data_IF_921803512893
#
_entry.id   IF_921803512893
#
_cell.length_a   1.000
_cell.length_b   1.000
_cell.length_c   1.000
_cell.angle_alpha   90.00
_cell.angle_beta   90.00
_cell.angle_gamma   90.00
#
_symmetry.space_group_name_H-M   'P 1'
#
loop_
_entity.id
_entity.type
_entity.pdbx_description
1 polymer ?
#
# COMPACT_ATOMS: atom_id res chain seq x y z
N UNK A 1 -77.58 -17.34 -27.36
CA UNK A 1 -76.86 -17.83 -26.25
C UNK A 1 -75.67 -17.30 -25.78
N UNK A 2 -74.99 -16.89 -25.06
CA UNK A 2 -73.52 -16.86 -25.00
C UNK A 2 -72.81 -17.93 -24.06
N UNK A 3 -71.93 -18.59 -24.50
CA UNK A 3 -71.30 -19.58 -23.78
C UNK A 3 -70.02 -18.97 -22.75
N UNK A 4 -70.17 -18.31 -22.06
CA UNK A 4 -68.83 -17.63 -21.30
C UNK A 4 -67.95 -19.18 -20.95
N UNK A 5 -66.62 -19.26 -21.38
CA UNK A 5 -65.53 -20.22 -20.90
C UNK A 5 -64.71 -19.54 -20.20
N UNK A 6 -64.07 -19.74 -18.85
CA UNK A 6 -62.80 -19.53 -18.29
C UNK A 6 -62.01 -20.67 -18.35
N UNK A 7 -60.58 -20.43 -18.16
CA UNK A 7 -59.54 -21.30 -18.31
C UNK A 7 -58.79 -20.92 -16.70
N UNK A 8 -58.55 -22.00 -16.21
CA UNK A 8 -58.00 -21.46 -15.04
C UNK A 8 -56.66 -21.97 -15.15
N UNK A 9 -55.76 -20.85 -14.26
CA UNK A 9 -54.50 -21.04 -14.30
C UNK A 9 -53.71 -22.75 -13.83
N UNK A 10 -53.51 -23.32 -13.85
CA UNK A 10 -52.48 -24.72 -13.01
C UNK A 10 -51.26 -24.19 -13.04
N UNK A 11 -50.72 -24.74 -12.09
CA UNK A 11 -49.42 -24.86 -11.71
C UNK A 11 -48.15 -26.29 -12.18
N UNK A 12 -48.24 -25.93 -13.84
CA UNK A 12 -47.80 -27.14 -14.80
C UNK A 12 -46.12 -26.36 -15.77
N UNK A 13 -46.03 -25.22 -15.32
CA UNK A 13 -44.67 -24.98 -15.63
C UNK A 13 -43.89 -24.89 -14.49
N UNK A 14 -42.18 -24.85 -14.55
CA UNK A 14 -41.11 -24.76 -13.61
C UNK A 14 -40.66 -22.95 -13.67
N UNK A 15 -40.29 -22.34 -12.63
CA UNK A 15 -39.12 -21.88 -12.87
C UNK A 15 -37.92 -21.68 -13.74
N UNK A 16 -37.87 -20.92 -14.84
CA UNK A 16 -36.64 -20.72 -15.64
C UNK A 16 -36.02 -19.70 -15.44
N UNK A 17 -34.83 -19.84 -15.30
CA UNK A 17 -33.30 -19.14 -15.45
C UNK A 17 -33.22 -18.77 -17.11
N UNK A 18 -32.84 -17.17 -17.36
CA UNK A 18 -32.17 -17.21 -18.56
C UNK A 18 -30.32 -17.84 -19.07
N UNK A 19 -30.17 -17.87 -17.18
CA UNK A 19 -28.58 -18.62 -17.58
C UNK A 19 -29.06 -19.81 -16.49
N UNK A 20 -28.44 -21.02 -16.54
CA UNK A 20 -28.18 -21.86 -15.71
C UNK A 20 -26.91 -22.07 -14.94
N UNK A 21 -25.34 -21.06 -15.68
CA UNK A 21 -24.39 -20.88 -15.03
C UNK A 21 -23.96 -19.58 -15.86
N UNK A 22 -23.67 -18.21 -13.91
CA UNK A 22 -23.17 -17.47 -14.09
C UNK A 22 -21.64 -17.12 -13.93
N UNK A 23 -20.92 -16.28 -14.46
CA UNK A 23 -19.61 -16.18 -13.62
C UNK A 23 -19.22 -14.41 -13.42
N UNK A 24 -18.87 -14.30 -12.11
CA UNK A 24 -18.75 -13.07 -11.96
C UNK A 24 -17.24 -13.15 -11.62
N UNK A 25 -16.33 -11.66 -11.86
CA UNK A 25 -15.79 -11.48 -11.03
C UNK A 25 -15.36 -10.40 -10.23
N UNK A 26 -14.78 -10.32 -8.53
CA UNK A 26 -15.47 -9.18 -7.70
C UNK A 26 -14.08 -9.10 -7.28
N UNK A 27 -13.71 -7.59 -7.13
CA UNK A 27 -12.29 -7.41 -6.43
C UNK A 27 -12.31 -7.27 -4.70
N UNK A 28 -11.65 -7.63 -4.33
CA UNK A 28 -11.43 -7.73 -2.91
C UNK A 28 -12.01 -6.59 -1.94
N UNK A 29 -11.24 -5.78 -2.45
CA UNK A 29 -11.61 -4.48 -2.32
C UNK A 29 -12.83 -3.63 -1.82
N UNK A 30 -13.72 -4.52 -2.68
CA UNK A 30 -15.64 -4.15 -2.66
C UNK A 30 -16.02 -4.44 -1.50
N UNK A 31 -16.51 -3.01 -1.13
CA UNK A 31 -17.39 -2.51 -0.21
C UNK A 31 -18.90 -3.27 0.20
N UNK A 32 -18.74 -3.75 1.51
CA UNK A 32 -19.68 -4.00 2.16
C UNK A 32 -21.11 -4.25 1.96
N UNK A 33 -22.03 -4.53 1.92
CA UNK A 33 -23.28 -4.21 1.17
C UNK A 33 -23.49 -3.46 -0.28
N UNK A 34 -22.30 -3.72 -1.32
CA UNK A 34 -22.05 -3.68 -2.76
C UNK A 34 -23.18 -4.75 -3.37
N UNK A 35 -23.62 -4.36 -4.45
CA UNK A 35 -24.48 -5.55 -5.42
C UNK A 35 -23.41 -5.48 -6.14
N UNK A 36 -23.59 -7.72 -6.22
CA UNK A 36 -22.27 -8.32 -6.95
C UNK A 36 -23.27 -8.84 -8.10
N UNK A 37 -24.13 -9.18 -7.95
CA UNK A 37 -25.11 -9.39 -9.35
C UNK A 37 -26.61 -9.23 -9.35
N UNK A 38 -26.73 -8.67 -10.48
CA UNK A 38 -28.04 -7.64 -10.34
C UNK A 38 -29.22 -8.37 -10.56
N UNK A 39 -30.43 -8.01 -10.26
CA UNK A 39 -31.78 -8.85 -10.24
C UNK A 39 -32.24 -9.37 -11.60
N UNK A 40 -31.80 -8.21 -12.76
CA UNK A 40 -32.74 -8.84 -14.10
C UNK A 40 -31.36 -9.96 -14.35
N UNK A 41 -30.02 -10.44 -14.07
CA UNK A 41 -29.45 -11.53 -14.09
C UNK A 41 -29.83 -12.53 -13.76
N UNK A 42 -30.50 -12.63 -12.37
CA UNK A 42 -30.90 -13.66 -11.36
C UNK A 42 -32.18 -14.21 -11.48
N UNK A 43 -33.49 -12.89 -12.08
CA UNK A 43 -34.54 -13.24 -12.08
C UNK A 43 -34.97 -14.23 -13.02
N UNK A 44 -35.57 -15.31 -12.46
CA UNK A 44 -36.35 -16.99 -13.26
C UNK A 44 -37.82 -16.02 -13.83
N UNK A 45 -38.07 -16.67 -14.83
CA UNK A 45 -39.71 -16.35 -15.43
C UNK A 45 -40.49 -17.66 -14.85
N UNK A 46 -41.55 -17.58 -14.81
CA UNK A 46 -42.50 -18.94 -14.77
C UNK A 46 -43.51 -18.64 -15.94
N UNK A 47 -43.61 -19.65 -16.91
CA UNK A 47 -44.99 -20.06 -17.35
C UNK A 47 -46.34 -18.91 -17.43
N UNK A 48 -46.52 -19.82 -15.80
CA UNK A 48 -47.99 -19.74 -15.19
C UNK A 48 -47.87 -18.27 -14.13
N UNK A 49 -47.25 -17.41 -14.80
CA UNK A 49 -47.28 -16.44 -13.75
C UNK A 49 -47.12 -16.07 -12.66
N UNK A 50 -46.65 -17.20 -11.73
CA UNK A 50 -47.09 -17.29 -10.56
C UNK A 50 -45.35 -16.58 -9.83
N UNK A 51 -45.38 -16.26 -8.78
CA UNK A 51 -44.45 -15.54 -7.81
C UNK A 51 -43.41 -16.97 -7.46
N UNK A 52 -42.30 -16.14 -7.94
CA UNK A 52 -41.46 -16.71 -7.32
C UNK A 52 -40.26 -16.40 -6.44
N UNK A 53 -40.21 -17.67 -5.62
CA UNK A 53 -38.93 -17.16 -4.00
C UNK A 53 -37.86 -18.03 -4.14
N UNK A 54 -36.97 -16.56 -3.63
CA UNK A 54 -35.42 -17.45 -3.80
C UNK A 54 -35.11 -17.36 -2.71
N UNK A 55 -33.83 -18.73 -2.81
CA UNK A 55 -32.76 -18.86 -1.76
C UNK A 55 -31.44 -19.24 -2.44
N UNK A 56 -30.55 -18.34 -1.23
CA UNK A 56 -29.23 -18.87 -1.45
C UNK A 56 -28.68 -19.57 -0.90
N UNK A 57 -27.97 -20.76 -1.35
CA UNK A 57 -27.24 -22.18 -0.84
C UNK A 57 -25.33 -21.45 -1.36
N UNK A 58 -24.83 -21.38 -0.08
CA UNK A 58 -23.22 -21.64 -0.21
C UNK A 58 -22.36 -22.45 -0.14
N UNK A 59 -21.25 -22.20 -0.66
CA UNK A 59 -20.35 -23.92 0.32
C UNK A 59 -19.95 -23.44 1.26
N UNK A 60 -19.39 -24.56 1.95
CA UNK A 60 -18.37 -24.22 3.08
C UNK A 60 -17.47 -23.32 3.22
N UNK A 61 -17.04 -22.97 4.13
CA UNK A 61 -16.42 -21.43 4.35
C UNK A 61 -16.64 -20.17 3.94
N UNK A 62 -17.62 -20.30 2.81
CA UNK A 62 -18.23 -19.14 1.91
C UNK A 62 -19.39 -18.24 3.13
N UNK A 63 -19.90 -19.11 4.16
CA UNK A 63 -20.78 -18.97 5.02
C UNK A 63 -21.11 -17.08 5.45
N UNK A 64 -22.18 -16.84 4.44
CA UNK A 64 -22.32 -15.10 5.21
C UNK A 64 -21.42 -14.21 4.58
N UNK A 65 -20.40 -14.39 3.39
CA UNK A 65 -20.33 -13.55 2.56
C UNK A 65 -21.26 -12.71 1.70
N UNK A 66 -21.98 -13.64 1.24
CA UNK A 66 -22.86 -13.26 0.05
C UNK A 66 -24.59 -13.63 0.65
N UNK A 67 -25.70 -12.64 0.16
CA UNK A 67 -26.84 -12.82 0.41
C UNK A 67 -28.31 -12.06 -0.48
N UNK A 68 -29.21 -12.62 -0.59
CA UNK A 68 -29.87 -11.88 -1.41
C UNK A 68 -30.56 -10.36 -1.25
N UNK A 69 -31.02 -10.16 -1.43
CA UNK A 69 -31.89 -8.86 -1.35
C UNK A 69 -33.15 -9.07 -0.44
N UNK A 70 -33.73 -10.03 -0.85
CA UNK A 70 -34.90 -10.60 0.09
C UNK A 70 -35.39 -11.84 -1.21
N UNK A 71 -36.46 -12.54 -0.33
CA UNK A 71 -36.98 -14.05 -1.01
C UNK A 71 -37.97 -13.77 -2.50
N UNK A 72 -38.07 -12.95 -2.85
CA UNK A 72 -38.55 -12.18 -3.91
C UNK A 72 -37.52 -11.10 -5.11
N UNK A 73 -36.35 -11.00 -4.11
CA UNK A 73 -35.28 -10.35 -5.07
C UNK A 73 -34.22 -10.88 -4.80
N UNK A 74 -33.93 -11.41 -6.12
CA UNK A 74 -32.92 -12.54 -6.08
C UNK A 74 -31.25 -11.63 -5.83
N UNK A 75 -31.84 -10.38 -6.32
CA UNK A 75 -29.70 -9.78 -6.16
C UNK A 75 -28.92 -9.85 -5.06
N UNK A 76 -28.10 -10.44 -5.23
CA UNK A 76 -27.11 -11.19 -4.02
C UNK A 76 -25.89 -9.29 -4.38
N UNK A 77 -25.69 -9.43 -2.98
CA UNK A 77 -25.01 -8.50 -2.42
C UNK A 77 -24.05 -9.21 -1.55
N UNK A 78 -22.90 -8.09 -1.00
CA UNK A 78 -21.81 -8.56 0.05
C UNK A 78 -22.39 -8.46 1.36
N UNK A 79 -21.34 -9.24 2.02
CA UNK A 79 -22.40 -9.01 3.94
C UNK A 79 -20.69 -9.11 4.43
N UNK A 80 -19.93 -9.30 4.13
CA UNK A 80 -18.60 -9.02 4.61
C UNK A 80 -17.44 -9.18 4.12
N UNK A 81 -16.76 -8.45 4.23
CA UNK A 81 -14.77 -8.21 3.18
C UNK A 81 -14.72 -9.08 2.39
N UNK A 82 -13.97 -9.19 1.26
CA UNK A 82 -13.19 -10.39 0.73
C UNK A 82 -12.00 -10.13 1.26
N UNK A 83 -11.53 -11.46 1.20
CA UNK A 83 -10.11 -11.51 1.73
C UNK A 83 -9.20 -13.26 0.25
N UNK A 84 -8.70 -11.88 -0.77
CA UNK A 84 -8.42 -13.29 -1.60
C UNK A 84 -7.36 -14.17 -1.18
N UNK A 85 -6.69 -14.00 -0.15
CA UNK A 85 -5.71 -14.77 0.69
C UNK A 85 -6.70 -15.84 1.01
N UNK A 86 -7.54 -15.98 1.55
CA UNK A 86 -8.67 -16.75 1.99
C UNK A 86 -9.24 -17.88 1.42
N UNK A 87 -9.98 -17.22 0.20
CA UNK A 87 -10.34 -17.61 -0.78
C UNK A 87 -10.50 -17.15 -2.12
N UNK A 88 -9.97 -17.47 -3.35
CA UNK A 88 -10.20 -16.70 -4.39
C UNK A 88 -11.03 -17.48 -5.81
N UNK A 89 -11.86 -18.12 -5.30
CA UNK A 89 -12.97 -18.69 -6.30
C UNK A 89 -14.25 -19.26 -5.38
N UNK A 90 -15.33 -18.72 -5.10
CA UNK A 90 -16.46 -19.72 -4.63
C UNK A 90 -17.34 -19.78 -5.68
N UNK A 91 -18.75 -20.78 -5.09
CA UNK A 91 -19.61 -21.07 -6.05
C UNK A 91 -21.16 -21.24 -5.30
N UNK A 92 -22.04 -20.38 -5.57
CA UNK A 92 -23.12 -19.63 -5.05
C UNK A 92 -24.38 -20.71 -5.87
N UNK A 93 -25.61 -21.54 -5.39
CA UNK A 93 -26.42 -21.93 -6.38
C UNK A 93 -27.56 -21.04 -5.65
N UNK A 94 -28.23 -20.85 -6.37
CA UNK A 94 -29.75 -19.64 -6.24
C UNK A 94 -30.73 -21.03 -6.67
N UNK A 95 -31.34 -21.49 -6.16
CA UNK A 95 -32.66 -22.12 -6.07
C UNK A 95 -33.65 -21.34 -5.92
N UNK A 96 -34.95 -20.80 -7.28
CA UNK A 96 -36.15 -20.65 -7.47
C UNK A 96 -36.76 -21.76 -7.19
N UNK A 97 -38.49 -20.90 -6.71
CA UNK A 97 -39.58 -22.08 -6.61
C UNK A 97 -40.64 -21.15 -6.83
N UNK A 98 -41.62 -21.78 -7.20
CA UNK A 98 -42.63 -21.22 -7.61
C UNK A 98 -43.66 -20.81 -6.80
N UNK A 99 -43.50 -21.65 -4.71
CA UNK A 99 -44.43 -21.53 -3.69
C UNK A 99 -43.90 -21.37 -2.85
N UNK A 100 -44.35 -20.70 -1.76
CA UNK A 100 -43.47 -20.66 -0.49
C UNK A 100 -43.26 -21.77 0.42
N UNK A 101 -42.30 -21.55 1.30
CA UNK A 101 -42.06 -23.07 2.04
C UNK A 101 -43.05 -23.59 2.69
N UNK A 102 -42.83 -24.54 2.74
CA UNK A 102 -44.36 -25.29 3.20
C UNK A 102 -46.15 -25.12 2.76
N UNK A 103 -46.02 -25.18 1.77
CA UNK A 103 -46.85 -24.86 0.41
C UNK A 103 -47.88 -26.48 0.60
N UNK A 104 -48.89 -26.92 0.70
CA UNK A 104 -49.63 -27.61 0.40
C UNK A 104 -49.38 -28.32 -1.06
N UNK A 105 -49.46 -27.51 -1.85
CA UNK A 105 -49.76 -27.98 -3.62
C UNK A 105 -48.01 -28.34 -3.96
N UNK A 106 -48.04 -28.79 -4.83
CA UNK A 106 -46.75 -28.73 -5.97
C UNK A 106 -45.92 -28.11 -6.19
N UNK A 107 -44.14 -28.47 -5.48
CA UNK A 107 -43.32 -26.75 -5.67
C UNK A 107 -42.68 -27.84 -6.99
N UNK A 108 -42.89 -26.53 -7.77
CA UNK A 108 -42.07 -26.80 -9.23
C UNK A 108 -40.56 -25.69 -9.12
N UNK A 109 -39.59 -26.32 -9.04
CA UNK A 109 -38.12 -25.62 -8.98
C UNK A 109 -37.19 -25.57 -9.76
N UNK A 110 -36.33 -24.47 -9.76
CA UNK A 110 -35.34 -24.48 -10.61
C UNK A 110 -33.66 -23.89 -10.08
N UNK A 111 -33.00 -24.29 -10.90
CA UNK A 111 -31.70 -23.78 -10.07
C UNK A 111 -30.75 -23.39 -10.94
N UNK A 112 -29.65 -21.98 -10.27
CA UNK A 112 -28.32 -21.65 -11.28
C UNK A 112 -27.88 -21.49 -10.75
N UNK A 113 -26.38 -21.77 -11.26
CA UNK A 113 -25.27 -21.81 -10.21
C UNK A 113 -24.09 -20.41 -10.89
N UNK A 114 -23.84 -19.68 -9.59
CA UNK A 114 -22.66 -18.52 -10.04
C UNK A 114 -21.48 -18.84 -9.28
N UNK A 115 -20.70 -18.75 -10.42
CA UNK A 115 -19.25 -18.96 -9.90
C UNK A 115 -18.77 -17.50 -9.87
N UNK A 116 -18.29 -16.93 -8.90
CA UNK A 116 -17.58 -15.90 -7.95
C UNK A 116 -16.04 -16.15 -8.13
N UNK A 117 -15.38 -15.17 -9.22
CA UNK A 117 -13.66 -14.77 -9.02
C UNK A 117 -13.56 -14.01 -8.00
N UNK A 118 -12.55 -14.26 -6.97
CA UNK A 118 -11.70 -13.03 -6.33
C UNK A 118 -11.20 -12.40 -7.07
N UNK A 119 -11.13 -10.97 -7.30
CA UNK A 119 -9.68 -10.80 -7.73
C UNK A 119 -8.85 -9.70 -6.68
N UNK A 120 -7.94 -10.09 -7.19
CA UNK A 120 -6.75 -8.72 -5.96
C UNK A 120 -7.11 -7.62 -6.33
N UNK A 121 -7.18 -6.83 -5.32
CA UNK A 121 -7.35 -5.34 -5.52
C UNK A 121 -6.14 -4.68 -4.79
N UNK A 122 -5.63 -3.28 -5.55
CA UNK A 122 -4.76 -2.51 -4.96
C UNK A 122 -5.10 -2.13 -3.94
N UNK A 123 -4.89 -2.34 -3.03
CA UNK A 123 -5.26 -1.89 -1.31
C UNK A 123 -4.35 -1.29 -0.67
N UNK A 124 -3.05 -1.03 -1.19
CA UNK A 124 -1.82 -0.54 -0.30
C UNK A 124 -1.49 0.69 -1.30
N UNK A 125 -0.86 1.83 -0.62
CA UNK A 125 -0.31 2.52 -1.26
C UNK A 125 1.58 2.04 -1.31
N UNK A 126 2.65 3.12 -1.98
CA UNK A 126 4.03 2.52 -1.96
C UNK A 126 4.49 3.10 -0.80
N UNK A 127 5.24 2.44 0.27
CA UNK A 127 6.21 2.36 0.98
C UNK A 127 7.49 3.04 0.97
N UNK A 128 8.01 3.84 1.23
CA UNK A 128 9.62 4.25 1.37
C UNK A 128 10.57 3.20 2.42
N UNK A 129 11.35 3.11 1.96
CA UNK A 129 12.33 2.17 2.64
C UNK A 129 13.66 2.43 2.99
N UNK A 130 14.18 2.15 3.77
CA UNK A 130 13.79 1.35 5.07
C UNK A 130 12.62 2.25 5.85
N UNK A 131 11.70 1.34 6.37
CA UNK A 131 10.35 1.56 7.27
C UNK A 131 10.05 1.07 8.99
N UNK A 132 9.27 1.11 9.27
CA UNK A 132 9.53 0.33 9.91
C UNK A 132 7.51 0.31 10.55
N UNK A 133 7.41 -1.08 10.63
CA UNK A 133 5.82 -1.58 11.09
C UNK A 133 5.38 -0.85 12.26
N UNK A 134 4.48 -0.42 12.25
CA UNK A 134 3.83 0.25 13.53
C UNK A 134 2.35 -1.03 14.07
N UNK A 135 2.64 -1.86 13.54
CA UNK A 135 1.23 -2.97 14.11
C UNK A 135 1.82 -4.59 14.10
N UNK A 136 1.56 -5.18 13.55
CA UNK A 136 2.05 -6.81 14.20
C UNK A 136 1.46 -7.80 12.87
N UNK A 137 0.15 -7.31 12.22
CA UNK A 137 -0.25 -7.54 10.86
C UNK A 137 0.72 -6.67 9.68
N UNK A 138 1.46 -5.65 10.24
CA UNK A 138 2.25 -5.50 8.74
C UNK A 138 1.64 -4.02 8.18
N UNK A 139 0.19 -3.61 8.60
CA UNK A 139 -0.42 -2.90 7.38
C UNK A 139 0.17 -1.58 7.17
N UNK A 140 0.92 -1.21 8.00
CA UNK A 140 1.39 0.30 7.90
C UNK A 140 2.96 0.12 8.57
N UNK A 141 3.25 0.75 7.54
CA UNK A 141 4.72 1.45 7.59
C UNK A 141 5.86 2.91 7.55
N UNK A 142 6.53 3.01 8.68
CA UNK A 142 6.56 4.75 8.89
C UNK A 142 7.82 4.30 8.21
N UNK A 143 8.89 5.56 6.86
CA UNK A 143 10.01 5.65 7.05
C UNK A 143 10.63 6.33 7.96
N UNK A 144 12.03 6.44 8.45
CA UNK A 144 12.35 7.62 8.95
C UNK A 144 13.08 8.79 7.72
N UNK A 145 12.81 9.89 8.26
CA UNK A 145 13.86 10.97 6.99
C UNK A 145 15.02 10.71 6.46
N UNK A 146 14.95 11.09 5.48
CA UNK A 146 16.26 10.75 4.38
C UNK A 146 17.26 12.15 5.07
N UNK A 147 18.39 11.73 5.04
CA UNK A 147 19.47 13.17 4.92
C UNK A 147 20.52 13.14 3.81
N UNK A 148 20.45 13.86 3.43
CA UNK A 148 21.43 14.16 2.46
C UNK A 148 22.20 15.68 3.13
N UNK A 149 23.55 15.96 2.37
CA UNK A 149 24.54 17.12 2.57
C UNK A 149 25.18 17.75 0.90
N UNK A 150 25.09 19.32 1.30
CA UNK A 150 25.54 19.84 -0.39
C UNK A 150 26.16 20.53 0.33
N UNK A 151 27.37 20.67 -0.63
CA UNK A 151 28.07 22.23 -0.24
C UNK A 151 27.91 23.70 -1.01
N UNK A 152 27.28 24.67 -0.08
CA UNK A 152 27.02 26.05 -0.65
C UNK A 152 28.17 26.30 -2.15
N UNK A 153 27.71 26.86 -2.64
CA UNK A 153 27.59 27.64 -4.41
C UNK A 153 28.64 26.46 -5.01
N UNK A 154 28.27 25.40 -4.67
CA UNK A 154 28.50 24.32 -5.65
C UNK A 154 27.23 23.54 -6.46
N UNK A 155 27.54 22.78 -7.19
CA UNK A 155 26.65 21.89 -7.82
C UNK A 155 27.01 20.61 -8.11
N UNK A 156 26.29 19.41 -6.98
CA UNK A 156 26.80 18.49 -7.86
C UNK A 156 26.21 17.89 -9.05
N UNK A 157 27.14 17.40 -10.01
CA UNK A 157 26.55 16.67 -11.41
C UNK A 157 26.27 15.11 -11.01
N UNK A 158 26.22 14.79 -9.53
CA UNK A 158 26.10 13.07 -9.61
C UNK A 158 24.74 13.13 -8.78
N UNK A 159 23.97 12.15 -8.44
CA UNK A 159 23.19 11.94 -7.42
C UNK A 159 23.58 11.94 -5.92
N UNK A 160 22.92 12.39 -5.53
CA UNK A 160 23.16 12.99 -3.46
C UNK A 160 22.96 11.77 -3.21
N UNK A 161 23.98 11.67 -2.27
CA UNK A 161 23.95 10.71 -1.51
C UNK A 161 23.33 10.86 -0.40
N UNK A 162 22.26 10.53 0.22
CA UNK A 162 21.22 10.00 0.94
C UNK A 162 21.76 8.76 2.03
N UNK A 163 21.18 9.17 3.56
CA UNK A 163 21.38 8.42 4.63
C UNK A 163 19.63 8.11 5.03
N UNK A 164 19.29 7.17 5.05
CA UNK A 164 19.99 5.69 5.01
C UNK A 164 20.19 4.87 3.80
N UNK A 165 19.66 5.58 3.17
CA UNK A 165 20.37 4.80 1.86
C UNK A 165 19.38 5.72 0.65
N UNK A 166 19.25 5.67 -0.78
CA UNK A 166 18.72 5.74 -1.64
C UNK A 166 17.12 6.32 -1.70
N UNK A 167 16.86 7.55 -1.93
CA UNK A 167 14.90 7.39 -2.09
C UNK A 167 14.47 5.97 -2.57
N UNK A 168 14.45 4.78 -2.37
CA UNK A 168 13.39 3.98 -2.44
C UNK A 168 12.13 3.86 -1.90
N UNK A 169 11.06 3.62 -2.44
CA UNK A 169 9.76 2.96 -2.26
C UNK A 169 9.14 1.61 -3.25
N UNK A 170 8.51 1.06 -2.35
CA UNK A 170 7.79 -0.66 -2.98
C UNK A 170 6.13 -0.10 -2.89
N UNK A 171 5.76 -0.92 -3.43
CA UNK A 171 4.51 -1.66 -3.62
C UNK A 171 3.93 -2.72 -2.91
N UNK A 172 3.57 -2.39 -1.68
CA UNK A 172 3.60 -3.98 -0.76
C UNK A 172 2.23 -4.94 -1.26
N UNK A 173 1.91 -4.46 -2.55
CA UNK A 173 0.52 -5.38 -3.18
C UNK A 173 1.58 -6.33 -4.04
N UNK A 174 2.17 -7.47 -3.43
CA UNK A 174 3.28 -8.10 -4.35
C UNK A 174 2.84 -8.55 -5.93
N UNK A 175 1.88 -8.44 -5.57
CA UNK A 175 1.51 -9.26 -6.78
C UNK A 175 0.53 -9.00 -7.81
N UNK A 176 0.57 -7.11 -7.78
CA UNK A 176 0.32 -6.47 -8.72
C UNK A 176 1.21 -5.35 -9.20
N UNK A 177 2.16 -5.53 -8.46
CA UNK A 177 3.66 -5.31 -9.50
C UNK A 177 3.56 -4.04 -10.40
N UNK A 178 2.97 -2.72 -9.55
CA UNK A 178 2.83 -1.63 -9.91
C UNK A 178 3.74 -0.94 -10.50
N UNK A 179 4.00 0.36 -11.34
CA UNK A 179 5.23 0.98 -11.09
C UNK A 179 4.90 2.01 -10.64
N UNK A 180 5.76 2.57 -10.20
CA UNK A 180 5.89 3.64 -9.02
C UNK A 180 6.93 4.68 -9.40
N UNK A 181 6.51 6.12 -9.45
CA UNK A 181 6.97 7.18 -10.12
C UNK A 181 7.36 8.11 -9.03
N UNK A 182 8.46 8.85 -9.25
CA UNK A 182 9.13 9.89 -7.90
C UNK A 182 8.90 11.39 -8.18
N UNK A 183 8.52 12.27 -7.44
CA UNK A 183 8.11 13.63 -7.61
C UNK A 183 8.55 14.44 -6.77
N UNK A 184 9.08 15.72 -6.67
CA UNK A 184 9.10 16.78 -5.94
C UNK A 184 7.85 17.49 -5.11
N UNK A 185 7.24 17.21 -4.29
CA UNK A 185 5.80 18.44 -3.76
C UNK A 185 5.65 19.43 -2.90
N UNK A 186 6.99 19.16 -2.39
CA UNK A 186 7.18 20.54 -1.59
C UNK A 186 8.99 20.74 -0.85
N UNK A 187 8.98 22.06 0.14
CA UNK A 187 10.15 22.54 0.25
C UNK A 187 11.29 22.50 -0.75
N UNK A 188 10.72 22.69 -1.40
CA UNK A 188 12.01 22.80 -2.99
C UNK A 188 12.35 24.63 -3.50
N UNK A 189 12.41 25.10 -2.59
CA UNK A 189 12.66 26.42 -2.61
C UNK A 189 13.32 26.87 -3.99
N UNK A 190 13.06 27.20 -4.99
CA UNK A 190 13.56 27.91 -6.06
C UNK A 190 13.94 26.77 -7.58
N UNK A 191 13.30 25.82 -7.20
CA UNK A 191 13.84 24.59 -7.84
C UNK A 191 15.21 23.82 -7.99
N UNK A 192 15.81 24.19 -7.17
CA UNK A 192 17.48 23.90 -6.81
C UNK A 192 17.39 22.31 -6.94
N UNK A 193 16.59 21.44 -6.46
CA UNK A 193 16.55 20.10 -6.82
C UNK A 193 15.86 19.55 -7.73
N UNK A 194 15.92 18.13 -7.65
CA UNK A 194 15.49 17.41 -9.42
C UNK A 194 15.00 16.08 -8.48
N UNK A 195 14.07 15.12 -8.82
CA UNK A 195 14.39 14.29 -8.51
C UNK A 195 13.90 13.41 -9.70
N UNK A 196 14.65 12.16 -10.20
CA UNK A 196 14.50 11.64 -11.22
C UNK A 196 13.32 10.17 -11.48
N UNK A 197 12.53 10.31 -11.72
CA UNK A 197 10.59 9.71 -11.91
C UNK A 197 11.04 8.72 -11.99
N UNK A 198 12.09 7.77 -11.99
CA UNK A 198 11.97 6.37 -12.25
C UNK A 198 12.87 5.61 -11.11
N UNK A 199 13.98 6.14 -11.11
CA UNK A 199 14.54 5.81 -10.05
C UNK A 199 14.89 6.39 -8.53
N UNK A 200 14.19 7.41 -8.62
CA UNK A 200 14.63 8.41 -6.79
C UNK A 200 15.69 9.07 -6.83
N UNK A 201 15.89 8.87 -7.98
CA UNK A 201 18.06 9.86 -7.78
C UNK A 201 17.92 11.01 -7.57
N UNK A 202 18.01 11.30 -6.76
CA UNK A 202 18.12 13.26 -6.21
C UNK A 202 19.37 14.23 -6.69
N UNK A 203 18.77 15.08 -7.81
CA UNK A 203 19.98 15.48 -8.38
C UNK A 203 19.83 16.79 -7.95
N UNK A 204 20.53 18.16 -8.11
CA UNK A 204 20.75 19.20 -8.22
C UNK A 204 20.47 20.09 -9.77
N UNK A 205 20.09 21.22 -9.61
CA UNK A 205 19.61 21.77 -11.07
C UNK A 205 20.36 23.23 -11.17
N UNK A 206 20.67 23.17 -9.64
CA UNK A 206 22.10 24.51 -9.71
C UNK A 206 22.34 24.63 -7.91
N UNK A 207 23.49 25.50 -8.09
CA UNK A 207 24.23 25.30 -6.97
C UNK A 207 23.29 26.32 -5.38
N UNK A 208 23.50 25.60 -4.07
CA UNK A 208 22.78 26.30 -3.47
C UNK A 208 23.30 27.91 -3.01
N UNK A 209 22.37 28.91 -2.85
CA UNK A 209 23.20 30.02 -2.50
C UNK A 209 22.72 30.83 -1.09
N UNK A 210 22.54 29.81 -0.18
CA UNK A 210 21.77 29.90 1.68
C UNK A 210 22.27 29.21 2.46
N UNK A 211 22.60 29.12 3.25
CA UNK A 211 22.91 28.29 4.37
C UNK A 211 21.54 27.50 5.34
N UNK A 212 20.54 27.70 4.59
CA UNK A 212 19.98 27.25 5.59
C UNK A 212 19.26 25.78 4.51
N UNK A 213 18.75 24.74 5.70
CA UNK A 213 18.49 23.50 5.03
C UNK A 213 17.15 23.49 4.37
N UNK A 214 17.56 22.38 3.47
CA UNK A 214 16.12 22.32 2.43
C UNK A 214 15.16 21.03 3.41
N UNK A 215 13.75 20.59 3.19
CA UNK A 215 13.08 20.25 4.09
C UNK A 215 11.93 19.13 2.68
N UNK A 216 12.72 18.49 2.04
CA UNK A 216 11.78 18.50 0.55
C UNK A 216 10.95 17.34 0.89
N UNK A 217 9.63 17.29 0.52
CA UNK A 217 8.47 16.30 0.51
C UNK A 217 8.81 15.70 -1.26
N UNK A 218 9.17 14.54 -0.64
CA UNK A 218 9.32 13.50 -1.77
C UNK A 218 8.45 12.38 -2.26
N UNK A 219 7.41 12.29 -2.75
CA UNK A 219 5.89 11.47 -3.07
C UNK A 219 6.22 10.38 -3.79
N UNK A 220 6.18 9.29 -3.90
CA UNK A 220 6.17 8.02 -4.47
C UNK A 220 4.61 7.59 -5.02
N UNK A 221 4.35 7.71 -5.90
CA UNK A 221 2.91 7.36 -6.39
C UNK A 221 2.96 6.52 -7.44
N UNK A 222 1.89 5.42 -7.40
CA UNK A 222 1.35 4.29 -8.62
C UNK A 222 1.05 5.15 -10.38
N UNK A 223 1.42 4.68 -11.20
CA UNK A 223 1.30 5.26 -12.42
C UNK A 223 -0.37 4.99 -12.85
N UNK A 224 -1.28 3.73 -12.41
CA UNK A 224 -2.05 3.75 -12.84
C UNK A 224 -2.81 4.39 -11.70
N UNK A 225 -2.86 4.81 -10.62
CA UNK A 225 -3.50 5.28 -9.44
C UNK A 225 -2.70 6.66 -9.11
N UNK A 226 -2.92 7.46 -8.90
CA UNK A 226 -2.57 8.94 -8.57
C UNK A 226 -2.98 8.64 -6.67
N UNK A 227 -4.11 7.98 -6.65
CA UNK A 227 -4.68 8.61 -5.55
C UNK A 227 -3.53 7.44 -4.06
N UNK A 228 -3.08 6.55 -4.96
CA UNK A 228 -1.90 5.59 -4.00
C UNK A 228 -0.79 6.07 -4.00
N UNK A 229 -0.40 7.16 -3.14
CA UNK A 229 0.86 7.60 -3.15
C UNK A 229 1.35 7.81 -1.16
N UNK A 230 2.34 8.22 -1.29
CA UNK A 230 3.27 8.19 0.18
C UNK A 230 4.35 9.47 0.15
N UNK A 231 4.52 9.70 1.17
CA UNK A 231 5.53 11.14 1.05
C UNK A 231 6.44 10.91 2.12
N UNK A 232 7.46 10.55 1.29
CA UNK A 232 8.84 11.02 2.47
C UNK A 232 9.47 12.43 2.48
N UNK A 233 9.61 12.55 3.75
CA UNK A 233 10.74 13.94 3.99
C UNK A 233 12.68 13.47 3.80
N UNK A 234 12.70 14.57 3.29
CA UNK A 234 14.39 14.45 2.73
C UNK A 234 14.98 16.18 3.35
N UNK A 235 15.81 15.68 4.54
CA UNK A 235 16.37 16.96 5.05
C UNK A 235 18.18 17.17 4.04
N UNK A 236 17.73 18.11 3.38
CA UNK A 236 19.29 18.13 2.99
C UNK A 236 20.07 18.93 3.55
N UNK A 237 20.61 19.09 4.41
CA UNK A 237 21.64 20.27 5.22
C UNK A 237 22.52 20.61 4.24
N UNK A 238 22.89 22.26 4.51
CA UNK A 238 23.54 23.00 3.32
C UNK A 238 24.84 22.84 4.23
N UNK A 239 26.42 23.01 3.88
CA UNK A 239 27.40 22.80 4.68
C UNK A 239 28.47 23.68 3.93
N UNK A 240 29.40 24.61 4.90
CA UNK A 240 30.10 25.19 4.24
C UNK A 240 31.64 24.18 3.25
N UNK A 241 31.95 24.31 2.42
CA UNK A 241 32.87 23.16 1.59
C UNK A 241 33.73 23.06 2.71
N UNK A 242 34.66 22.11 2.53
CA UNK A 242 35.66 21.63 3.29
C UNK A 242 36.63 21.46 1.89
N UNK A 243 37.62 22.11 2.01
CA UNK A 243 38.69 22.04 0.82
C UNK A 243 39.79 21.33 1.37
N UNK A 244 39.78 21.42 3.07
CA UNK A 244 41.05 20.35 3.13
C UNK A 244 41.00 19.53 4.52
N UNK A 245 41.26 17.98 4.13
CA UNK A 245 41.19 17.17 5.45
C UNK A 245 41.96 17.57 6.62
N UNK A 246 41.50 17.20 7.78
CA UNK A 246 42.38 17.23 8.74
C UNK A 246 43.48 16.66 8.86
N UNK A 247 44.05 16.98 9.36
CA UNK A 247 45.69 16.28 9.62
C UNK A 247 46.59 16.95 10.50
N UNK A 248 47.23 15.62 11.64
CA UNK A 248 48.19 15.95 12.28
C UNK A 248 49.97 16.48 12.05
N UNK A 249 50.34 17.44 12.55
CA UNK A 249 51.29 18.09 12.64
C UNK A 249 52.51 17.03 12.65
N UNK A 250 52.54 16.29 13.08
CA UNK A 250 53.63 15.31 13.87
C UNK A 250 52.85 13.50 13.73
N UNK A 251 54.08 12.88 13.28
CA UNK A 251 53.52 11.66 12.67
C UNK A 251 53.93 10.14 14.37
N UNK A 252 54.49 11.11 15.19
CA UNK A 252 55.13 10.29 16.36
C UNK A 252 54.68 11.19 17.59
N UNK A 253 54.08 10.64 18.76
CA UNK A 253 53.34 11.42 20.12
C UNK A 253 54.16 10.80 20.83
N UNK A 254 54.80 10.91 21.70
CA UNK A 254 55.23 10.42 22.90
C UNK A 254 54.44 10.78 24.63
N UNK A 255 54.34 9.77 25.03
CA UNK A 255 53.83 9.80 26.20
C UNK A 255 54.20 9.25 27.00
N UNK A 256 54.04 9.35 28.81
CA UNK A 256 54.40 8.34 29.42
C UNK A 256 53.69 8.03 30.27
N UNK A 257 53.24 7.13 31.35
CA UNK A 257 52.41 6.14 32.21
C UNK A 257 53.02 5.83 33.52
N UNK A 258 52.22 5.98 34.63
CA UNK A 258 52.77 5.49 36.05
C UNK A 258 52.20 3.69 36.05
N UNK A 259 53.00 3.45 36.54
CA UNK A 259 53.09 1.68 37.08
C UNK A 259 52.06 1.86 37.67
N UNK A 260 51.11 0.95 37.63
CA UNK A 260 49.90 0.52 38.58
C UNK A 260 48.46 1.17 38.12
N UNK A 261 48.44 2.08 36.76
CA UNK A 261 47.41 2.96 36.23
C UNK A 261 46.30 2.14 36.48
N UNK A 262 45.03 2.53 36.61
CA UNK A 262 43.63 1.72 36.25
C UNK A 262 43.24 1.65 34.65
N UNK A 263 42.94 0.65 34.48
CA UNK A 263 42.04 1.08 32.80
C UNK A 263 41.53 2.67 32.52
N UNK A 264 41.71 3.18 31.41
CA UNK A 264 41.06 4.39 31.20
C UNK A 264 41.65 5.31 31.86
N UNK A 265 43.06 5.57 32.76
CA UNK A 265 43.98 6.45 33.10
C UNK A 265 44.65 7.28 31.56
N UNK A 266 44.80 8.47 32.52
CA UNK A 266 45.61 9.72 31.28
C UNK A 266 47.03 9.37 31.13
N UNK A 267 47.42 9.52 29.31
CA UNK A 267 48.72 9.54 29.20
C UNK A 267 49.57 11.10 29.43
N UNK A 268 50.41 10.98 30.22
CA UNK A 268 51.15 12.12 30.21
C UNK A 268 52.20 12.70 29.69
N UNK A 269 52.46 13.91 29.37
CA UNK A 269 53.34 14.33 28.24
C UNK A 269 55.04 13.55 28.86
N UNK A 270 55.80 13.37 27.66
CA UNK A 270 56.88 12.50 27.54
C UNK A 270 57.83 13.98 28.54
N UNK A 271 58.40 13.63 29.11
CA UNK A 271 59.48 14.20 30.14
C UNK A 271 58.39 15.27 31.51
N UNK A 272 57.01 15.61 30.96
CA UNK A 272 56.37 16.26 31.87
C UNK A 272 54.83 15.77 32.57
N UNK A 273 54.96 15.00 34.05
CA UNK A 273 54.45 13.88 34.34
C UNK A 273 53.10 14.74 34.82
N UNK A 274 53.33 16.41 34.48
CA UNK A 274 51.90 16.99 35.42
C UNK A 274 50.68 17.47 34.07
N UNK A 275 51.34 17.61 32.83
CA UNK A 275 50.41 17.88 31.81
C UNK A 275 49.98 16.57 30.85
N UNK A 276 48.58 16.51 30.54
CA UNK A 276 48.22 15.10 29.68
C UNK A 276 48.81 15.07 28.41
N UNK A 277 49.09 13.90 27.90
CA UNK A 277 49.19 14.46 26.33
C UNK A 277 47.99 14.79 25.37
N UNK A 278 48.04 16.01 24.87
CA UNK A 278 46.97 15.97 24.12
C UNK A 278 47.24 16.09 22.53
N UNK A 279 47.01 15.76 21.75
CA UNK A 279 46.68 15.33 20.58
C UNK A 279 45.72 16.56 19.37
N UNK A 280 46.15 17.18 18.83
CA UNK A 280 45.43 17.97 18.24
C UNK A 280 45.59 17.58 16.50
N UNK A 281 44.29 17.61 15.76
CA UNK A 281 44.30 17.23 14.76
C UNK A 281 43.85 18.88 14.38
N UNK A 282 45.08 19.73 12.88
CA UNK A 282 45.49 20.49 12.38
C UNK A 282 44.02 20.89 11.02
N UNK A 283 43.28 21.67 10.18
CA UNK A 283 42.40 21.69 9.47
C UNK A 283 42.69 23.43 9.22
N UNK A 284 42.70 23.04 7.36
CA UNK A 284 43.03 24.34 7.30
C UNK A 284 41.75 25.09 6.63
N UNK A 285 40.59 24.60 7.02
CA UNK A 285 39.43 25.23 6.87
C UNK A 285 38.99 25.63 7.77
N UNK A 286 39.58 25.47 9.18
CA UNK A 286 38.70 25.87 10.47
C UNK A 286 40.16 26.79 11.21
N UNK A 287 41.24 27.78 10.43
CA UNK A 287 42.31 28.06 11.10
C UNK A 287 42.64 28.68 12.28
N UNK A 288 40.81 28.74 13.13
CA UNK A 288 40.70 29.58 14.36
C UNK A 288 39.98 28.92 15.77
N UNK A 289 40.60 27.64 15.54
CA UNK A 289 39.42 26.57 16.82
C UNK A 289 40.67 26.03 17.77
#
# INVERSE_FOLDING_TARGET
LEILVTVLNMNDNSPEFKQTNLTRAVPEDTKVNATIVAREDLSASDGDLDTIFYELITVLGTEGYFAIKGVNNPEIYLQKALDYEKFNVTTLVLNARDRPVGSADVINTATTTINIFIEQADTKSPWFLPCNFMNADKSICISSPYTGRVNITEMSTEPLILEPGPIYAIDPDRTLNEKIVYSIVGGNTDNVFSVDADTGNLTMNKAVTSPDSYLLQVMATQVNNIQKYSIATVEIKVINKSDYAPYFETKIYNGMVFVDLAPRSFVFQAGDPSSPLMITAVDADFPNV
#
